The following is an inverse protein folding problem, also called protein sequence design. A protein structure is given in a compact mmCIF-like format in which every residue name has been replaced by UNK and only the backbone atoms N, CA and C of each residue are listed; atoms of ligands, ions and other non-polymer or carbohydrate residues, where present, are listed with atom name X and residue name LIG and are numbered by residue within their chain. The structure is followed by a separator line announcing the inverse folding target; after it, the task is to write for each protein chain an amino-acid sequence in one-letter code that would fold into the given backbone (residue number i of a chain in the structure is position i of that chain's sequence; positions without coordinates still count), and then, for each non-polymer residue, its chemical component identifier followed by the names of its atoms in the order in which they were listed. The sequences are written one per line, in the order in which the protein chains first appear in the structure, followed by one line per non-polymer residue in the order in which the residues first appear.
data_IF_317108642009
#
_entry.id   IF_317108642009
#
_cell.length_a   1.000
_cell.length_b   1.000
_cell.length_c   1.000
_cell.angle_alpha   90.00
_cell.angle_beta   90.00
_cell.angle_gamma   90.00
#
_symmetry.space_group_name_H-M   'P 1'
#
loop_
_entity.id
_entity.type
_entity.pdbx_description
1 polymer ?
#
# COMPACT_ATOMS: atom_id res chain seq x y z
N UNK A 1 62.07 65.62 1.05
CA UNK A 1 62.85 64.98 2.47
C UNK A 1 62.37 64.70 3.11
N UNK A 2 63.59 63.50 3.62
CA UNK A 2 63.08 63.37 5.31
C UNK A 2 62.21 62.44 6.05
N UNK A 3 62.17 60.93 6.04
CA UNK A 3 61.92 60.64 7.75
C UNK A 3 62.28 59.62 7.41
N UNK A 4 63.76 58.73 7.70
CA UNK A 4 63.73 58.93 9.47
C UNK A 4 63.14 57.05 10.12
N UNK A 5 64.32 55.90 10.27
CA UNK A 5 64.47 55.03 11.00
C UNK A 5 63.51 54.32 12.13
N UNK A 6 63.98 53.22 11.54
CA UNK A 6 64.66 51.95 12.50
C UNK A 6 63.76 51.48 13.77
N UNK A 7 63.44 50.51 14.20
CA UNK A 7 64.10 49.32 14.97
C UNK A 7 63.49 48.87 16.15
N UNK A 8 62.80 47.39 16.50
CA UNK A 8 62.66 46.23 17.41
C UNK A 8 62.12 46.67 18.60
N UNK A 9 61.45 46.00 19.33
CA UNK A 9 61.85 44.89 20.64
C UNK A 9 60.98 43.48 20.45
N UNK A 10 61.11 42.55 21.03
CA UNK A 10 60.81 41.36 21.28
C UNK A 10 59.80 41.28 22.17
N UNK A 11 58.88 40.07 22.22
CA UNK A 11 58.45 38.85 23.27
C UNK A 11 57.61 38.21 23.79
N UNK A 12 57.22 36.82 23.74
CA UNK A 12 56.53 36.65 24.26
C UNK A 12 55.90 34.96 23.94
N UNK A 13 56.21 33.91 24.42
CA UNK A 13 55.57 32.96 24.29
C UNK A 13 54.69 32.41 25.11
N UNK A 14 53.36 31.66 25.24
CA UNK A 14 52.80 30.96 26.41
C UNK A 14 52.69 29.60 25.73
N UNK A 15 53.56 28.22 26.41
CA UNK A 15 53.09 27.37 27.77
C UNK A 15 52.30 26.35 27.24
N UNK A 16 52.72 25.16 27.46
CA UNK A 16 52.43 23.75 27.25
C UNK A 16 51.65 23.45 28.96
N UNK A 17 50.04 22.54 28.64
CA UNK A 17 50.30 21.42 29.77
C UNK A 17 50.31 20.09 29.46
N UNK A 18 50.38 19.35 30.75
CA UNK A 18 50.67 18.06 31.05
C UNK A 18 50.32 18.05 32.57
N UNK A 19 49.86 16.36 32.63
CA UNK A 19 49.39 15.32 32.50
C UNK A 19 47.99 15.14 33.68
N UNK A 20 47.11 14.24 33.54
CA UNK A 20 47.36 12.94 33.55
C UNK A 20 45.73 12.10 34.32
N UNK A 21 45.79 10.82 33.74
CA UNK A 21 44.66 9.92 33.90
C UNK A 21 43.09 9.64 33.54
N UNK A 22 42.53 8.94 32.67
CA UNK A 22 42.14 7.99 33.81
C UNK A 22 41.70 6.65 32.07
N UNK A 23 42.01 5.67 31.90
CA UNK A 23 41.63 4.61 31.59
C UNK A 23 40.45 3.88 31.88
N UNK A 24 39.66 3.58 31.14
CA UNK A 24 38.09 2.44 31.09
C UNK A 24 37.62 2.08 29.92
N UNK A 25 38.39 0.76 29.65
CA UNK A 25 37.17 -0.13 29.62
C UNK A 25 36.28 -0.36 27.63
N UNK A 26 36.65 -1.38 27.46
CA UNK A 26 36.34 -1.77 25.96
C UNK A 26 35.12 -2.15 26.34
N UNK A 27 33.82 -1.91 25.52
CA UNK A 27 32.54 -2.15 25.92
C UNK A 27 32.68 -3.90 24.57
N UNK A 28 32.41 -4.77 25.06
CA UNK A 28 32.37 -6.05 23.74
C UNK A 28 30.87 -5.44 23.33
N UNK A 29 30.63 -5.81 22.09
CA UNK A 29 28.69 -5.79 21.68
C UNK A 29 28.26 -7.23 22.02
N UNK A 30 26.84 -7.06 22.39
CA UNK A 30 26.32 -7.96 23.54
C UNK A 30 25.68 -8.56 21.81
N UNK A 31 25.64 -9.81 21.55
CA UNK A 31 25.49 -10.27 20.18
C UNK A 31 23.45 -9.67 20.53
N UNK A 32 22.88 -9.44 19.42
CA UNK A 32 21.76 -8.74 19.34
C UNK A 32 20.45 -10.35 19.11
N UNK A 33 20.30 -10.58 20.09
CA UNK A 33 18.86 -11.40 20.29
C UNK A 33 18.03 -11.43 19.09
N UNK A 34 18.26 -12.57 18.05
CA UNK A 34 16.89 -12.68 16.71
C UNK A 34 15.51 -12.29 17.46
N UNK A 35 14.87 -11.24 17.15
CA UNK A 35 13.76 -11.06 17.71
C UNK A 35 12.87 -12.19 16.99
N UNK A 36 12.15 -12.23 17.98
CA UNK A 36 11.33 -13.60 17.60
C UNK A 36 10.21 -13.44 16.81
N UNK A 37 10.02 -13.74 15.10
CA UNK A 37 8.75 -13.81 14.56
C UNK A 37 7.41 -13.96 15.09
N UNK A 38 6.93 -13.38 15.07
CA UNK A 38 5.32 -13.44 15.55
C UNK A 38 4.61 -14.75 14.63
N UNK A 39 4.22 -15.38 15.65
CA UNK A 39 2.98 -16.28 15.12
C UNK A 39 2.63 -16.70 14.11
N UNK A 40 1.77 -15.46 13.08
CA UNK A 40 1.33 -15.39 12.03
C UNK A 40 2.62 -15.27 10.94
N UNK A 41 3.88 -15.36 10.99
CA UNK A 41 5.05 -14.94 9.90
C UNK A 41 5.36 -16.28 9.35
N UNK A 42 5.35 -17.48 9.93
CA UNK A 42 5.06 -18.74 9.28
C UNK A 42 4.51 -19.01 7.96
N UNK A 43 3.16 -18.87 7.97
CA UNK A 43 2.94 -18.92 6.96
C UNK A 43 2.66 -17.71 5.72
N UNK A 44 3.18 -16.65 6.36
CA UNK A 44 3.45 -15.76 5.41
C UNK A 44 4.67 -15.48 4.65
N UNK A 45 6.24 -16.11 5.12
CA UNK A 45 8.07 -16.53 4.90
C UNK A 45 7.22 -17.68 3.44
N UNK A 46 6.36 -18.48 4.08
CA UNK A 46 6.14 -19.68 3.16
C UNK A 46 5.26 -19.28 1.87
N UNK A 47 4.04 -18.48 2.14
CA UNK A 47 3.26 -17.76 0.98
C UNK A 47 3.82 -17.18 -0.03
N UNK A 48 5.22 -16.09 0.05
CA UNK A 48 5.84 -15.09 -0.54
C UNK A 48 7.01 -15.47 -0.86
N UNK A 49 7.54 -16.26 -0.06
CA UNK A 49 8.82 -17.07 -0.58
C UNK A 49 8.90 -17.75 -2.06
N UNK A 50 7.57 -18.45 -2.34
CA UNK A 50 6.71 -18.61 -4.22
C UNK A 50 6.46 -17.06 -5.00
N UNK A 51 7.00 -16.14 -4.54
CA UNK A 51 6.02 -15.19 -5.10
C UNK A 51 7.19 -15.06 -6.70
N UNK A 52 6.19 -14.92 -7.61
CA UNK A 52 6.93 -14.54 -8.80
C UNK A 52 7.44 -13.25 -9.22
N UNK A 53 8.50 -13.09 -10.12
CA UNK A 53 8.74 -12.38 -10.68
C UNK A 53 9.22 -12.15 -12.03
N UNK A 54 8.29 -10.77 -12.63
CA UNK A 54 8.36 -10.68 -14.11
C UNK A 54 9.39 -9.68 -14.23
N UNK A 55 10.11 -9.60 -15.06
CA UNK A 55 11.06 -8.28 -15.63
C UNK A 55 10.60 -7.41 -16.30
N UNK A 56 9.31 -7.64 -16.95
CA UNK A 56 8.72 -6.64 -18.07
C UNK A 56 7.02 -7.52 -18.27
N UNK A 57 6.18 -6.20 -18.32
CA UNK A 57 4.71 -6.55 -18.75
C UNK A 57 4.60 -8.03 -19.97
N UNK A 58 5.55 -8.12 -21.09
CA UNK A 58 5.09 -8.97 -21.56
C UNK A 58 5.26 -10.78 -21.02
N UNK A 59 6.10 -10.62 -20.08
CA UNK A 59 6.55 -11.94 -19.48
C UNK A 59 5.34 -12.33 -18.59
N UNK A 60 4.97 -11.31 -17.84
CA UNK A 60 3.48 -11.48 -17.21
C UNK A 60 2.51 -12.31 -18.03
N UNK A 61 1.94 -11.27 -19.00
CA UNK A 61 1.15 -11.40 -20.12
C UNK A 61 1.22 -12.98 -20.41
N UNK A 62 2.24 -12.94 -21.05
CA UNK A 62 2.82 -14.64 -21.37
C UNK A 62 2.51 -16.45 -20.28
N UNK A 63 2.56 -15.40 -19.33
CA UNK A 63 2.34 -16.18 -18.13
C UNK A 63 1.01 -16.54 -18.03
N UNK A 64 0.31 -15.32 -18.25
CA UNK A 64 -1.06 -15.40 -17.46
C UNK A 64 -1.86 -15.81 -18.69
N UNK A 65 -1.72 -15.76 -19.99
CA UNK A 65 -2.28 -16.61 -21.46
C UNK A 65 -1.98 -18.27 -21.10
N UNK A 66 -1.03 -18.40 -20.98
CA UNK A 66 -1.01 -20.30 -20.58
C UNK A 66 -1.37 -20.62 -19.27
N UNK A 67 -1.50 -19.69 -18.12
CA UNK A 67 -1.86 -20.55 -16.64
C UNK A 67 -3.07 -19.74 -15.71
N UNK A 68 -3.92 -19.19 -16.46
CA UNK A 68 -5.05 -17.88 -16.23
C UNK A 68 -6.04 -19.04 -15.83
N UNK A 69 -6.19 -20.08 -16.27
CA UNK A 69 -7.71 -20.73 -16.19
C UNK A 69 -6.93 -22.22 -15.47
N UNK A 70 -5.68 -22.64 -15.21
CA UNK A 70 -5.06 -23.53 -14.72
C UNK A 70 -4.69 -23.45 -13.29
N UNK A 71 -4.94 -21.81 -12.53
CA UNK A 71 -4.24 -21.12 -11.37
C UNK A 71 -5.29 -20.66 -10.58
N UNK A 72 -6.57 -20.97 -10.16
CA UNK A 72 -7.66 -20.98 -9.93
C UNK A 72 -7.11 -20.21 -8.36
N UNK A 73 -6.35 -20.43 -7.37
CA UNK A 73 -5.63 -20.21 -6.48
C UNK A 73 -4.91 -18.56 -6.27
N UNK A 74 -5.05 -18.28 -7.59
CA UNK A 74 -3.72 -17.24 -8.06
C UNK A 74 -2.27 -17.03 -7.88
N UNK A 75 -1.30 -15.79 -7.96
CA UNK A 75 -0.01 -15.92 -7.41
C UNK A 75 -0.06 -14.78 -6.83
N UNK A 76 1.23 -14.96 -6.09
CA UNK A 76 1.71 -13.67 -5.34
C UNK A 76 2.73 -13.11 -6.64
N UNK A 77 2.85 -11.52 -6.75
CA UNK A 77 4.05 -11.12 -7.78
C UNK A 77 4.82 -10.14 -7.17
N UNK A 78 5.87 -10.26 -7.17
CA UNK A 78 6.81 -8.93 -6.72
C UNK A 78 6.81 -8.04 -7.18
N UNK A 79 7.19 -6.84 -6.94
CA UNK A 79 7.61 -5.91 -7.32
C UNK A 79 8.59 -4.75 -6.87
N UNK A 80 9.54 -4.83 -7.16
CA UNK A 80 11.03 -4.31 -7.24
C UNK A 80 10.61 -2.62 -6.31
N UNK A 81 11.39 -2.45 -5.82
CA UNK A 81 11.15 -0.84 -5.42
C UNK A 81 12.35 0.17 -6.42
N UNK A 82 12.09 0.98 -6.69
CA UNK A 82 12.47 2.13 -7.50
C UNK A 82 14.14 2.58 -7.61
N UNK A 83 14.85 1.88 -6.97
CA UNK A 83 16.20 2.26 -6.78
C UNK A 83 16.49 0.95 -6.45
N UNK A 84 16.41 -0.93 -6.98
CA UNK A 84 16.92 -1.58 -7.12
C UNK A 84 17.49 -2.39 -8.60
N UNK A 85 18.60 -2.54 -8.90
CA UNK A 85 19.05 -3.22 -10.15
C UNK A 85 18.28 -4.53 -10.62
N UNK A 86 17.17 -5.17 -10.16
CA UNK A 86 16.29 -5.82 -10.63
C UNK A 86 15.11 -5.36 -11.53
N UNK A 87 15.06 -5.03 -12.87
CA UNK A 87 13.95 -4.88 -13.17
C UNK A 87 12.45 -5.51 -12.90
N UNK A 88 11.60 -5.16 -12.50
CA UNK A 88 10.24 -5.61 -12.78
C UNK A 88 9.10 -4.79 -13.66
N UNK A 89 7.91 -5.46 -13.57
CA UNK A 89 6.52 -5.33 -14.18
C UNK A 89 6.53 -3.78 -13.10
N UNK A 90 5.83 -2.87 -13.45
CA UNK A 90 4.57 -1.87 -12.79
C UNK A 90 3.73 -2.75 -12.18
N UNK A 91 3.03 -1.96 -11.01
CA UNK A 91 1.87 -2.45 -10.68
C UNK A 91 1.06 -1.92 -12.19
N UNK A 92 0.95 -1.14 -12.62
CA UNK A 92 -0.34 -0.44 -13.33
C UNK A 92 -0.21 -1.36 -14.60
N UNK A 93 0.91 -1.90 -14.92
CA UNK A 93 1.00 -2.57 -16.45
C UNK A 93 0.30 -4.21 -15.70
N UNK A 94 0.90 -4.79 -14.75
CA UNK A 94 -0.10 -5.93 -13.49
C UNK A 94 -1.42 -5.67 -13.90
N UNK A 95 -1.63 -4.93 -13.24
CA UNK A 95 -3.06 -4.62 -13.29
C UNK A 95 -4.07 -4.68 -14.65
N UNK A 96 -3.43 -3.59 -15.30
CA UNK A 96 -4.10 -3.42 -16.91
C UNK A 96 -4.00 -5.41 -17.38
N UNK A 97 -2.39 -5.63 -17.63
CA UNK A 97 -2.56 -7.09 -18.12
C UNK A 97 -3.79 -7.99 -17.33
N UNK A 98 -3.94 -8.21 -16.06
CA UNK A 98 -4.66 -8.98 -14.96
C UNK A 98 -6.36 -8.86 -15.07
N UNK A 99 -6.46 -7.87 -15.39
CA UNK A 99 -7.84 -7.74 -16.15
C UNK A 99 -8.38 -7.86 -17.33
N UNK A 100 -7.31 -7.63 -18.31
CA UNK A 100 -7.35 -8.60 -19.91
C UNK A 100 -7.81 -9.94 -19.78
N UNK A 101 -7.28 -10.71 -18.47
CA UNK A 101 -7.11 -11.77 -17.63
C UNK A 101 -9.07 -12.75 -17.64
N UNK A 102 -9.55 -11.48 -16.55
CA UNK A 102 -10.21 -11.05 -15.87
C UNK A 102 -9.95 -11.79 -14.09
N UNK A 103 -8.35 -11.59 -13.85
CA UNK A 103 -7.84 -11.88 -12.84
C UNK A 103 -7.73 -10.20 -12.41
N UNK A 104 -7.40 -10.02 -10.85
CA UNK A 104 -7.88 -8.69 -10.17
C UNK A 104 -6.24 -8.69 -9.19
N UNK A 105 -6.07 -8.03 -8.64
CA UNK A 105 -4.95 -8.11 -7.56
C UNK A 105 -6.05 -7.87 -5.95
N UNK A 106 -4.83 -7.75 -5.41
CA UNK A 106 -5.49 -8.17 -3.84
C UNK A 106 -4.86 -7.84 -2.48
N UNK A 107 -4.28 -8.36 -1.44
CA UNK A 107 -3.07 -7.65 -0.37
C UNK A 107 -2.03 -7.56 -1.38
N UNK A 108 -1.55 -6.46 -0.55
CA UNK A 108 -0.41 -6.20 -0.25
C UNK A 108 0.58 -6.47 0.53
N UNK A 109 1.76 -6.78 0.87
CA UNK A 109 2.82 -7.11 1.65
C UNK A 109 3.85 -6.64 1.52
N UNK A 110 4.97 -6.23 2.29
CA UNK A 110 6.36 -5.41 2.19
C UNK A 110 6.89 -7.30 2.40
N UNK A 111 7.97 -7.40 1.79
CA UNK A 111 9.08 -8.64 1.99
C UNK A 111 10.31 -7.77 3.30
N UNK A 112 10.78 -9.04 3.47
CA UNK A 112 11.59 -8.13 4.92
C UNK A 112 13.25 -7.73 4.07
N UNK A 113 13.09 -8.03 3.50
CA UNK A 113 14.79 -7.46 2.60
C UNK A 113 14.42 -6.29 2.51
N UNK A 114 12.85 -5.52 2.65
CA UNK A 114 12.77 -4.50 2.00
C UNK A 114 13.17 -3.85 0.95
N UNK A 115 13.56 -4.70 -0.19
CA UNK A 115 13.56 -4.45 -1.77
C UNK A 115 12.70 -4.80 -2.22
N UNK A 116 11.52 -5.63 -1.97
CA UNK A 116 10.60 -5.94 -2.57
C UNK A 116 9.29 -5.85 -1.72
N UNK A 117 8.30 -5.60 -2.66
CA UNK A 117 6.58 -5.81 -2.07
C UNK A 117 6.21 -7.24 -3.17
N UNK A 118 5.28 -7.57 -2.49
CA UNK A 118 4.63 -8.84 -3.00
C UNK A 118 3.23 -8.28 -2.79
N UNK A 119 2.19 -9.07 -4.19
CA UNK A 119 0.81 -8.31 -4.06
C UNK A 119 0.02 -9.81 -4.44
N UNK A 120 -0.92 -9.90 -3.90
CA UNK A 120 -1.65 -10.94 -4.50
C UNK A 120 -2.39 -10.73 -5.84
N UNK A 121 -2.18 -11.21 -7.00
CA UNK A 121 -3.27 -11.76 -7.99
C UNK A 121 -3.66 -12.97 -8.05
N UNK A 122 -5.29 -12.63 -8.56
CA UNK A 122 -6.20 -13.89 -8.25
C UNK A 122 -7.30 -13.62 -9.59
N UNK A 123 -7.65 -14.96 -10.53
CA UNK A 123 -8.78 -14.54 -11.01
C UNK A 123 -10.15 -14.05 -10.09
N UNK A 124 -11.30 -13.25 -10.84
CA UNK A 124 -12.39 -12.65 -9.96
C UNK A 124 -12.92 -13.77 -9.26
N UNK A 125 -13.36 -13.43 -8.48
CA UNK A 125 -14.74 -14.38 -7.90
C UNK A 125 -16.13 -13.66 -8.47
N UNK A 126 -17.31 -14.35 -7.91
CA UNK A 126 -18.19 -14.46 -8.69
C UNK A 126 -18.98 -13.41 -7.82
N UNK A 127 -18.51 -12.55 -6.94
CA UNK A 127 -19.01 -11.54 -5.79
C UNK A 127 -17.99 -10.54 -5.67
N UNK A 128 -16.73 -10.47 -6.46
CA UNK A 128 -15.82 -9.36 -6.78
C UNK A 128 -16.20 -8.34 -7.39
N UNK A 129 -16.13 -7.37 -6.00
CA UNK A 129 -16.11 -5.91 -6.40
C UNK A 129 -15.89 -5.08 -7.35
N UNK A 130 -16.39 -3.49 -8.23
CA UNK A 130 -15.37 -3.30 -9.15
C UNK A 130 -15.18 -2.11 -8.51
N UNK A 131 -14.19 -1.40 -9.05
CA UNK A 131 -13.87 -0.30 -8.34
C UNK A 131 -14.22 0.92 -10.15
N UNK A 132 -14.57 1.91 -9.53
CA UNK A 132 -14.84 2.86 -11.05
C UNK A 132 -13.40 2.90 -11.69
N UNK A 133 -12.63 3.08 -11.09
CA UNK A 133 -10.99 3.28 -11.52
C UNK A 133 -10.44 1.53 -12.48
N UNK A 134 -11.27 0.69 -12.13
CA UNK A 134 -10.61 -0.64 -13.16
C UNK A 134 -11.94 -0.97 -14.07
N UNK A 135 -13.07 -0.39 -14.10
CA UNK A 135 -14.20 0.40 -15.23
C UNK A 135 -13.31 0.90 -15.51
N UNK A 136 -12.83 1.99 -15.79
CA UNK A 136 -12.06 3.26 -16.84
C UNK A 136 -11.10 1.96 -17.53
N UNK A 137 -10.33 1.33 -16.31
CA UNK A 137 -9.47 0.84 -17.16
C UNK A 137 -9.86 -0.49 -18.50
N UNK A 138 -10.74 -1.13 -17.68
CA UNK A 138 -11.38 -1.92 -18.30
C UNK A 138 -11.82 -1.42 -19.83
N UNK A 139 -12.53 -0.35 -20.12
CA UNK A 139 -12.91 0.23 -21.06
C UNK A 139 -11.99 0.75 -22.22
N UNK A 140 -10.78 1.44 -21.59
CA UNK A 140 -9.70 1.35 -22.51
C UNK A 140 -9.02 0.46 -22.88
N UNK A 141 -9.12 -0.76 -22.12
CA UNK A 141 -8.03 -1.59 -22.83
C UNK A 141 -9.72 -3.01 -23.77
N UNK A 142 -10.36 -2.63 -23.67
CA UNK A 142 -11.60 -2.78 -24.67
C UNK A 142 -11.18 -2.18 -26.19
N UNK A 143 -11.43 -0.62 -26.11
CA UNK A 143 -10.51 0.18 -26.63
C UNK A 143 -9.45 -0.02 -27.60
N UNK A 144 -8.38 -0.42 -26.95
CA UNK A 144 -7.12 -1.38 -27.13
C UNK A 144 -7.36 -2.70 -27.88
N UNK A 145 -8.60 -2.97 -28.02
CA UNK A 145 -8.48 -4.64 -28.35
C UNK A 145 -7.92 -5.83 -27.55
N UNK A 146 -7.11 -5.71 -26.17
CA UNK A 146 -6.02 -6.13 -25.40
C UNK A 146 -7.09 -7.53 -24.48
N UNK A 147 -8.35 -6.96 -24.51
CA UNK A 147 -9.33 -8.11 -23.56
C UNK A 147 -9.20 -9.35 -24.27
N UNK A 148 -9.08 -10.44 -23.25
CA UNK A 148 -9.61 -11.57 -23.71
C UNK A 148 -10.88 -12.02 -23.57
N UNK A 149 -11.13 -13.25 -24.41
CA UNK A 149 -12.53 -13.50 -23.87
C UNK A 149 -13.03 -14.12 -22.31
N UNK A 150 -11.77 -14.02 -21.50
CA UNK A 150 -11.99 -14.44 -20.18
C UNK A 150 -12.16 -13.43 -18.79
N UNK A 151 -11.17 -12.25 -19.54
CA UNK A 151 -11.29 -10.92 -19.08
C UNK A 151 -12.50 -10.24 -19.38
N UNK A 152 -13.64 -10.29 -20.55
CA UNK A 152 -14.72 -9.89 -21.31
C UNK A 152 -16.22 -10.94 -20.51
N UNK A 153 -15.98 -11.89 -20.36
CA UNK A 153 -16.66 -12.53 -19.39
C UNK A 153 -16.68 -11.76 -18.37
N UNK A 154 -15.85 -11.86 -17.83
CA UNK A 154 -16.17 -11.47 -16.27
C UNK A 154 -16.79 -9.94 -16.22
N UNK A 155 -16.39 -9.41 -17.36
CA UNK A 155 -17.41 -8.08 -17.96
C UNK A 155 -18.73 -7.83 -17.58
N UNK A 156 -18.68 -9.07 -18.54
CA UNK A 156 -20.35 -9.19 -18.68
C UNK A 156 -21.30 -9.56 -17.84
N UNK A 157 -20.68 -11.08 -16.75
CA UNK A 157 -21.04 -11.59 -15.30
C UNK A 157 -21.35 -10.38 -14.56
N UNK A 158 -20.41 -9.29 -14.13
CA UNK A 158 -20.40 -8.13 -13.49
C UNK A 158 -21.88 -6.99 -13.90
N UNK A 159 -21.50 -7.42 -15.35
CA UNK A 159 -22.98 -6.05 -15.47
C UNK A 159 -24.53 -6.94 -15.62
N UNK A 160 -24.18 -8.02 -15.85
CA UNK A 160 -25.67 -9.00 -15.61
C UNK A 160 -25.91 -8.56 -14.39
N UNK A 161 -25.18 -8.83 -13.29
CA UNK A 161 -25.79 -9.02 -11.66
C UNK A 161 -25.30 -7.56 -11.08
N UNK A 162 -25.38 -6.61 -11.98
CA UNK A 162 -25.69 -4.78 -11.62
C UNK A 162 -24.01 -4.71 -10.70
N UNK A 163 -23.04 -5.09 -10.31
CA UNK A 163 -21.63 -5.00 -9.94
C UNK A 163 -20.96 -3.81 -10.52
N UNK A 164 -21.33 -3.97 -12.27
CA UNK A 164 -20.67 -2.68 -12.56
C UNK A 164 -21.00 -1.77 -13.07
N UNK A 165 -21.67 -1.20 -12.63
CA UNK A 165 -23.01 -0.06 -12.03
C UNK A 165 -22.84 0.50 -10.91
N UNK A 166 -22.64 -0.21 -9.79
CA UNK A 166 -22.54 -0.08 -8.65
C UNK A 166 -20.78 -0.09 -8.52
N UNK A 167 -20.03 0.79 -9.25
CA UNK A 167 -18.67 0.69 -8.88
C UNK A 167 -18.10 1.44 -8.35
N UNK A 168 -17.80 1.15 -6.82
CA UNK A 168 -17.45 2.05 -5.95
C UNK A 168 -16.26 2.86 -6.25
N UNK A 169 -16.15 4.27 -5.51
CA UNK A 169 -15.19 5.49 -5.90
C UNK A 169 -14.22 5.42 -5.57
N UNK A 170 -13.27 5.93 -6.03
CA UNK A 170 -11.60 5.79 -5.62
C UNK A 170 -11.78 7.03 -4.42
N UNK A 171 -10.63 7.16 -3.46
CA UNK A 171 -10.06 7.89 -2.28
C UNK A 171 -10.59 9.09 -2.73
N UNK A 172 -9.94 9.81 -4.06
CA UNK A 172 -9.69 11.04 -4.49
C UNK A 172 -11.41 11.54 -4.45
N UNK A 173 -12.37 10.65 -4.74
CA UNK A 173 -13.88 11.25 -4.89
C UNK A 173 -14.90 10.54 -3.90
N UNK A 174 -14.63 10.36 -2.87
CA UNK A 174 -15.23 9.70 -1.76
C UNK A 174 -15.22 10.96 -0.98
N UNK A 175 -16.87 11.03 -0.86
CA UNK A 175 -17.93 12.06 -0.44
C UNK A 175 -18.28 11.60 1.26
N UNK A 176 -18.66 12.12 1.95
CA UNK A 176 -19.37 11.48 3.28
C UNK A 176 -20.75 12.11 3.08
N UNK A 177 -21.31 10.72 3.23
CA UNK A 177 -22.75 10.63 3.09
C UNK A 177 -23.39 11.35 4.36
N UNK A 178 -24.55 12.26 4.02
CA UNK A 178 -25.01 13.10 4.93
C UNK A 178 -25.90 11.89 6.08
N UNK A 179 -25.95 11.35 5.80
CA UNK A 179 -27.07 10.37 6.85
C UNK A 179 -25.91 9.69 7.79
N UNK A 180 -24.37 9.60 7.41
CA UNK A 180 -23.33 9.14 8.41
C UNK A 180 -22.58 10.48 9.33
N UNK A 181 -22.49 11.95 8.07
CA UNK A 181 -22.30 13.33 8.96
C UNK A 181 -23.15 13.51 9.88
N UNK A 182 -24.67 13.47 9.57
CA UNK A 182 -26.01 13.56 11.27
C UNK A 182 -25.53 12.82 11.83
N UNK A 183 -25.69 11.21 11.95
CA UNK A 183 -24.97 10.39 13.27
C UNK A 183 -23.94 10.60 13.66
N UNK A 184 -22.25 11.33 13.08
CA UNK A 184 -21.70 11.86 13.71
C UNK A 184 -21.56 12.91 14.87
N UNK A 185 -22.54 13.59 14.36
CA UNK A 185 -22.84 15.07 15.40
C UNK A 185 -23.64 15.04 16.06
N UNK A 186 -24.45 13.42 15.92
CA UNK A 186 -25.34 13.35 17.51
C UNK A 186 -24.32 12.74 18.48
N UNK A 187 -23.32 12.01 18.36
CA UNK A 187 -22.52 11.17 19.38
C UNK A 187 -21.30 12.11 19.79
N UNK A 188 -21.23 12.24 21.24
CA UNK A 188 -20.22 12.90 21.68
C UNK A 188 -18.67 12.40 21.41
N UNK A 189 -17.79 13.20 20.51
CA UNK A 189 -16.65 12.67 20.72
C UNK A 189 -16.23 12.05 18.85
N UNK A 190 -17.63 11.83 18.48
CA UNK A 190 -17.28 11.34 16.99
C UNK A 190 -17.02 12.29 16.21
N UNK A 191 -17.75 13.40 15.91
CA UNK A 191 -17.35 13.93 14.66
C UNK A 191 -16.36 15.08 15.00
N UNK A 192 -15.59 14.91 16.38
CA UNK A 192 -14.40 15.69 16.38
C UNK A 192 -13.48 14.45 16.31
N UNK A 193 -13.38 13.47 16.38
CA UNK A 193 -12.10 12.22 16.17
C UNK A 193 -12.33 12.51 14.44
N UNK A 194 -13.77 12.16 13.64
CA UNK A 194 -13.26 11.94 12.25
C UNK A 194 -12.85 13.34 11.56
N UNK A 195 -12.81 14.64 12.51
CA UNK A 195 -11.83 15.73 11.94
C UNK A 195 -11.15 15.80 11.71
N UNK A 196 -10.35 15.21 13.11
CA UNK A 196 -8.61 14.95 12.82
C UNK A 196 -8.50 13.60 12.16
N UNK A 197 -9.37 13.23 10.80
CA UNK A 197 -8.40 11.86 10.64
C UNK A 197 -7.95 12.15 9.11
N UNK A 198 -7.19 12.12 8.76
CA UNK A 198 -6.22 11.93 7.24
C UNK A 198 -7.39 11.20 6.13
N UNK A 199 -7.05 12.05 4.75
CA UNK A 199 -8.21 10.98 4.13
C UNK A 199 -7.76 9.53 3.70
N UNK A 200 -7.04 8.66 3.81
CA UNK A 200 -6.52 7.43 4.40
C UNK A 200 -7.83 6.64 5.31
N UNK A 201 -7.31 7.66 6.22
CA UNK A 201 -8.37 6.78 7.34
C UNK A 201 -9.82 6.99 7.05
N UNK A 202 -10.52 8.24 6.96
CA UNK A 202 -11.32 8.26 6.54
C UNK A 202 -12.56 7.66 5.22
N UNK A 203 -11.40 7.56 4.25
CA UNK A 203 -11.78 6.57 2.65
C UNK A 203 -12.50 5.02 3.43
N UNK A 204 -11.51 4.80 4.59
CA UNK A 204 -11.15 3.32 5.05
C UNK A 204 -13.13 3.34 5.38
N UNK A 205 -13.58 4.02 6.29
CA UNK A 205 -14.92 4.18 6.15
C UNK A 205 -16.12 4.26 5.01
N UNK A 206 -15.83 5.56 4.28
CA UNK A 206 -16.24 5.61 3.81
C UNK A 206 -16.74 4.35 2.34
N UNK A 207 -15.74 3.67 1.70
CA UNK A 207 -15.91 2.86 0.78
C UNK A 207 -16.66 1.66 1.70
N UNK A 208 -16.34 1.35 2.79
CA UNK A 208 -16.95 0.42 3.75
C UNK A 208 -18.44 0.47 3.55
N UNK A 209 -19.01 1.59 3.48
CA UNK A 209 -20.50 2.09 3.87
C UNK A 209 -20.67 1.94 2.09
N UNK A 210 -19.70 2.50 1.04
CA UNK A 210 -20.57 2.23 -0.27
C UNK A 210 -20.33 0.95 -0.67
N UNK A 211 -19.80 0.26 -0.08
CA UNK A 211 -19.88 -1.54 -0.39
C UNK A 211 -20.65 -2.68 -0.02
N UNK A 212 -21.34 -1.57 1.30
CA UNK A 212 -22.23 -2.45 1.63
C UNK A 212 -23.44 -2.83 0.99
N UNK A 213 -23.70 -4.15 0.75
CA UNK A 213 -25.35 -4.42 -0.21
C UNK A 213 -26.39 -3.96 0.66
N UNK A 214 -26.49 -4.45 1.49
CA UNK A 214 -27.93 -4.01 2.09
C UNK A 214 -27.96 -2.80 2.94
N UNK A 215 -29.04 -2.28 2.96
CA UNK A 215 -29.65 -1.18 3.63
C UNK A 215 -29.45 -1.58 5.11
N UNK A 216 -29.88 -2.55 5.47
CA UNK A 216 -29.84 -3.14 6.77
C UNK A 216 -28.36 -3.58 7.59
N UNK A 217 -27.75 -3.94 6.72
CA UNK A 217 -26.37 -3.99 7.08
C UNK A 217 -25.51 -2.49 6.51
N UNK A 218 -25.81 -1.79 5.89
CA UNK A 218 -25.33 -0.72 5.59
C UNK A 218 -25.35 0.12 7.51
N UNK A 219 -26.30 0.23 7.98
CA UNK A 219 -27.14 0.59 8.47
C UNK A 219 -26.89 0.17 10.24
N UNK A 220 -26.59 -0.96 9.95
CA UNK A 220 -25.81 -1.70 11.67
C UNK A 220 -24.18 -1.28 11.33
N UNK A 221 -23.66 -1.07 9.90
CA UNK A 221 -22.39 -0.72 10.27
C UNK A 221 -21.60 0.87 10.28
N UNK A 222 -22.76 1.86 10.50
CA UNK A 222 -23.33 2.85 10.30
C UNK A 222 -23.29 3.31 11.64
N UNK A 223 -23.99 2.27 12.80
CA UNK A 223 -23.92 3.01 13.94
C UNK A 223 -22.61 2.38 14.90
N UNK A 224 -22.32 0.87 14.11
CA UNK A 224 -20.86 0.81 14.99
C UNK A 224 -19.78 1.37 14.48
N UNK A 225 -19.56 2.68 12.82
CA UNK A 225 -18.75 3.22 12.87
C UNK A 225 -18.70 4.34 13.74
N UNK A 226 -19.48 4.56 13.67
CA UNK A 226 -20.07 5.82 15.01
C UNK A 226 -19.95 5.71 16.53
N UNK A 227 -19.81 4.70 16.82
CA UNK A 227 -19.36 4.05 18.10
C UNK A 227 -18.00 4.54 18.02
N UNK A 228 -17.44 3.56 17.01
CA UNK A 228 -15.60 3.34 16.97
C UNK A 228 -15.47 4.78 17.39
N UNK A 229 -15.51 5.89 16.72
CA UNK A 229 -15.00 6.99 16.14
C UNK A 229 -15.23 8.06 17.56
N UNK A 230 -16.61 7.80 18.36
CA UNK A 230 -16.46 8.27 19.50
C UNK A 230 -15.42 7.55 20.62
N UNK A 231 -15.06 6.39 20.45
CA UNK A 231 -14.11 5.82 21.16
C UNK A 231 -12.60 6.13 20.37
N UNK A 232 -12.71 6.97 19.87
CA UNK A 232 -10.91 7.27 19.09
C UNK A 232 -10.61 5.98 18.14
N UNK A 233 -11.50 4.75 17.88
CA UNK A 233 -10.76 4.07 17.19
C UNK A 233 -11.11 4.34 15.66
N UNK A 234 -9.84 3.44 15.15
CA UNK A 234 -10.22 3.05 13.26
C UNK A 234 -10.54 1.58 13.03
N UNK A 235 -10.59 1.49 11.67
CA UNK A 235 -10.64 -0.01 11.22
C UNK A 235 -9.48 -0.42 10.74
#
# INVERSE_FOLDING_TARGET
MTRTLRSRKTTGLPSEPQPDAIAKETAESKPEKPAAVPAGSKNFLSEVSNALLFPRAANFETWLHANHDSTPKGIWLQFSKKAHSVPSITYDEALDIALCYGWIDGQCKSLPSGTHSARRFTPRRKASLWSKRNVSKVVALQHQGRMTAAGLKEVEAAKADGRWERAYSGAKDATVPGDFETRLKEVKGAWAFWEGLNKTARYAFLVRLETTKTTVAREKKLEQFVRMLADGKLI
#
